data_IF_880197731631
#
_entry.id   IF_880197731631
#
_cell.length_a   1.000
_cell.length_b   1.000
_cell.length_c   1.000
_cell.angle_alpha   90.00
_cell.angle_beta   90.00
_cell.angle_gamma   90.00
#
_symmetry.space_group_name_H-M   'P 1'
#
loop_
_entity.id
_entity.type
_entity.pdbx_description
1 polymer ?
#
# COMPACT_ATOMS: atom_id res chain seq x y z
N UNK A 1 -7.64 -9.89 -3.79
CA UNK A 1 -8.29 -8.66 -4.07
C UNK A 1 -8.85 -8.62 -5.56
N UNK A 2 -9.79 -7.73 -5.50
CA UNK A 2 -10.41 -7.47 -7.06
C UNK A 2 -9.46 -6.94 -8.12
N UNK A 3 -8.58 -6.39 -7.71
CA UNK A 3 -8.04 -4.89 -8.49
C UNK A 3 -7.23 -5.88 -9.50
N UNK A 4 -6.53 -6.97 -8.67
CA UNK A 4 -5.67 -7.83 -9.84
C UNK A 4 -6.53 -8.50 -10.39
N UNK A 5 -7.76 -9.32 -10.01
CA UNK A 5 -8.22 -10.23 -10.20
C UNK A 5 -9.54 -10.28 -11.73
N UNK A 6 -9.69 -8.80 -12.36
CA UNK A 6 -10.70 -8.65 -13.24
C UNK A 6 -11.07 -9.21 -14.00
N UNK A 7 -9.54 -10.29 -14.36
CA UNK A 7 -10.12 -11.69 -15.37
C UNK A 7 -10.93 -12.68 -14.76
N UNK A 8 -10.58 -12.59 -13.34
CA UNK A 8 -11.78 -13.80 -13.02
C UNK A 8 -12.80 -13.63 -12.45
N UNK A 9 -13.71 -12.52 -12.74
CA UNK A 9 -14.83 -12.04 -12.11
C UNK A 9 -16.15 -13.34 -13.07
N UNK A 10 -16.00 -13.63 -14.26
CA UNK A 10 -16.69 -14.31 -14.54
C UNK A 10 -16.69 -15.64 -13.69
N UNK A 11 -15.52 -16.41 -13.46
CA UNK A 11 -15.71 -17.63 -12.63
C UNK A 11 -16.29 -17.02 -11.03
N UNK A 12 -15.97 -16.17 -10.52
CA UNK A 12 -16.01 -15.51 -9.30
C UNK A 12 -17.46 -15.41 -8.81
N UNK A 13 -18.30 -15.16 -10.40
CA UNK A 13 -19.98 -14.79 -10.78
C UNK A 13 -20.71 -16.17 -10.45
N UNK A 14 -20.13 -16.98 -10.96
CA UNK A 14 -20.34 -18.36 -11.23
C UNK A 14 -20.04 -18.91 -9.71
N UNK A 15 -19.12 -19.05 -9.10
CA UNK A 15 -19.02 -19.22 -8.04
C UNK A 15 -20.06 -18.96 -7.17
N UNK A 16 -20.16 -17.99 -7.07
CA UNK A 16 -21.55 -16.98 -5.77
C UNK A 16 -22.68 -17.20 -6.45
N UNK A 17 -22.99 -18.22 -7.39
CA UNK A 17 -24.72 -18.02 -7.62
C UNK A 17 -25.20 -18.42 -7.42
N UNK A 18 -25.30 -19.61 -6.28
CA UNK A 18 -25.88 -19.65 -5.06
C UNK A 18 -26.17 -18.76 -4.02
N UNK A 19 -25.43 -17.75 -3.98
CA UNK A 19 -25.55 -16.89 -3.09
C UNK A 19 -26.86 -15.75 -2.82
N UNK A 20 -27.40 -16.33 -4.45
CA UNK A 20 -28.86 -15.51 -4.61
C UNK A 20 -30.10 -16.24 -3.64
N UNK A 21 -29.72 -17.03 -3.44
CA UNK A 21 -30.95 -18.07 -2.64
C UNK A 21 -30.26 -17.81 -0.91
N UNK A 22 -28.94 -17.44 -0.83
CA UNK A 22 -28.90 -16.76 0.44
C UNK A 22 -29.53 -16.37 1.32
N UNK A 23 -29.40 -16.45 2.67
CA UNK A 23 -30.30 -15.27 3.95
C UNK A 23 -29.08 -14.63 4.27
N UNK A 24 -27.38 -14.54 3.83
CA UNK A 24 -26.42 -13.93 3.93
C UNK A 24 -26.45 -12.38 3.24
N UNK A 25 -26.76 -11.08 4.03
CA UNK A 25 -26.60 -9.92 3.29
C UNK A 25 -25.38 -9.35 2.44
N UNK A 26 -24.41 -10.08 3.20
CA UNK A 26 -23.31 -10.30 2.43
C UNK A 26 -22.17 -10.90 1.61
N UNK A 27 -22.66 -12.28 1.36
CA UNK A 27 -22.55 -12.66 0.09
C UNK A 27 -23.47 -11.95 -0.80
N UNK A 28 -25.21 -11.79 -0.44
CA UNK A 28 -25.98 -10.61 -1.95
C UNK A 28 -25.10 -9.81 -1.79
N UNK A 29 -24.49 -9.04 -1.32
CA UNK A 29 -23.82 -7.72 -1.62
C UNK A 29 -22.87 -8.08 -2.23
N UNK A 30 -21.84 -9.33 -2.10
CA UNK A 30 -20.90 -9.48 -3.05
C UNK A 30 -21.27 -9.75 -4.45
N UNK A 31 -22.42 -10.55 -4.55
CA UNK A 31 -22.67 -10.63 -5.96
C UNK A 31 -23.52 -9.54 -6.39
N UNK A 32 -23.81 -8.59 -6.52
CA UNK A 32 -23.62 -7.36 -6.85
C UNK A 32 -23.16 -6.39 -6.99
N UNK A 33 -22.13 -6.63 -6.45
CA UNK A 33 -21.22 -6.01 -6.90
C UNK A 33 -20.18 -6.67 -7.92
N UNK A 34 -20.32 -7.80 -7.96
CA UNK A 34 -19.29 -9.08 -9.30
C UNK A 34 -20.19 -8.43 -10.26
N UNK A 35 -21.89 -8.57 -10.25
CA UNK A 35 -22.57 -8.23 -11.31
C UNK A 35 -22.93 -6.32 -11.81
N UNK A 36 -22.34 -5.79 -10.81
CA UNK A 36 -22.20 -4.44 -11.14
C UNK A 36 -20.69 -4.26 -12.20
N UNK A 37 -19.71 -4.67 -12.05
CA UNK A 37 -18.42 -4.91 -12.65
C UNK A 37 -18.33 -5.46 -13.60
N UNK A 38 -19.25 -6.91 -13.98
CA UNK A 38 -19.31 -7.25 -15.21
C UNK A 38 -20.10 -6.55 -16.24
N UNK A 39 -21.44 -6.24 -15.53
CA UNK A 39 -21.66 -4.64 -16.54
C UNK A 39 -20.97 -3.45 -17.08
N UNK A 40 -19.97 -3.12 -15.96
CA UNK A 40 -19.27 -2.03 -16.46
C UNK A 40 -17.90 -2.36 -17.66
N UNK A 41 -17.47 -3.66 -16.99
CA UNK A 41 -16.64 -4.18 -17.96
C UNK A 41 -17.57 -4.42 -19.69
N UNK A 42 -18.67 -4.74 -19.31
CA UNK A 42 -19.13 -4.83 -20.93
C UNK A 42 -19.28 -3.26 -21.47
N UNK A 43 -19.94 -2.58 -20.60
CA UNK A 43 -19.96 -1.31 -21.34
C UNK A 43 -18.98 -0.69 -21.45
N UNK A 44 -17.66 -0.65 -20.88
CA UNK A 44 -16.37 -0.20 -21.26
C UNK A 44 -15.65 -1.28 -21.97
N UNK A 45 -16.05 -2.02 -22.89
CA UNK A 45 -15.57 -3.17 -23.91
C UNK A 45 -14.10 -3.43 -23.22
N UNK A 46 -14.05 -3.54 -21.87
CA UNK A 46 -12.69 -4.21 -21.10
C UNK A 46 -13.11 -4.88 -20.12
N UNK A 47 -12.05 -5.79 -20.07
CA UNK A 47 -11.86 -6.77 -18.89
C UNK A 47 -11.22 -5.73 -17.98
N UNK A 48 -10.03 -5.07 -17.91
CA UNK A 48 -9.43 -4.48 -16.78
C UNK A 48 -10.02 -3.39 -16.58
N UNK A 49 -10.49 -3.15 -15.63
CA UNK A 49 -10.72 -1.82 -15.07
C UNK A 49 -10.07 -0.88 -14.62
N UNK A 50 -8.56 -0.98 -14.13
CA UNK A 50 -7.65 -0.28 -13.63
C UNK A 50 -7.56 -0.85 -12.33
N UNK A 51 -6.89 0.30 -11.36
CA UNK A 51 -6.28 -0.23 -10.14
C UNK A 51 -7.67 0.67 -9.30
N UNK A 52 -8.02 -0.18 -8.37
CA UNK A 52 -9.41 0.16 -7.43
C UNK A 52 -8.29 0.90 -6.61
N UNK A 53 -8.83 2.33 -6.16
CA UNK A 53 -8.57 3.23 -4.76
C UNK A 53 -8.73 2.49 -3.38
N UNK A 54 -7.77 2.38 -2.64
CA UNK A 54 -8.03 1.40 -1.26
C UNK A 54 -9.16 1.90 -0.44
N UNK A 55 -9.82 3.17 -0.55
CA UNK A 55 -10.78 3.17 0.19
C UNK A 55 -11.77 4.01 -0.58
N UNK A 56 -12.95 3.16 -0.13
CA UNK A 56 -14.05 3.69 -0.49
C UNK A 56 -14.89 5.19 -0.31
N UNK A 57 -15.27 5.54 -1.09
CA UNK A 57 -15.91 6.99 -0.79
C UNK A 57 -17.58 6.92 -0.46
N UNK A 58 -17.76 6.80 1.48
CA UNK A 58 -18.84 7.08 1.75
C UNK A 58 -19.61 8.77 2.02
N UNK A 59 -20.69 9.01 1.58
CA UNK A 59 -21.29 9.94 2.33
C UNK A 59 -22.83 9.36 3.48
N UNK A 60 -22.87 10.39 3.83
CA UNK A 60 -23.54 10.59 4.93
C UNK A 60 -25.10 9.89 4.72
N UNK A 61 -25.40 9.58 3.60
CA UNK A 61 -26.77 9.47 2.81
C UNK A 61 -26.64 7.72 3.05
N UNK A 62 -25.60 7.20 2.94
CA UNK A 62 -24.94 5.86 2.92
C UNK A 62 -24.41 5.00 1.56
N UNK A 63 -24.53 6.17 0.36
CA UNK A 63 -24.17 5.78 -0.67
C UNK A 63 -22.46 5.72 -1.07
N UNK A 64 -21.88 4.22 -1.64
CA UNK A 64 -20.46 3.96 -1.29
C UNK A 64 -19.89 4.26 -2.94
N UNK A 65 -18.93 5.18 -3.20
CA UNK A 65 -18.69 5.56 -4.55
C UNK A 65 -17.19 4.86 -4.78
N UNK A 66 -17.20 3.49 -5.65
CA UNK A 66 -15.41 2.85 -5.76
C UNK A 66 -14.69 3.32 -6.58
N UNK A 67 -13.82 4.07 -6.36
CA UNK A 67 -13.49 4.70 -7.40
C UNK A 67 -11.80 3.61 -8.10
N UNK A 68 -12.14 4.06 -9.39
CA UNK A 68 -11.01 3.15 -10.40
C UNK A 68 -10.31 4.06 -11.14
N UNK A 69 -8.81 3.69 -11.17
CA UNK A 69 -8.07 4.56 -12.07
C UNK A 69 -7.22 3.56 -13.34
N UNK A 70 -7.35 4.12 -14.71
CA UNK A 70 -7.01 3.38 -15.64
C UNK A 70 -6.37 4.58 -16.21
N UNK A 71 -4.86 4.05 -16.51
CA UNK A 71 -3.93 5.05 -17.58
C UNK A 71 -3.81 4.26 -18.77
N UNK A 72 -4.37 5.38 -19.91
CA UNK A 72 -4.20 4.87 -21.49
C UNK A 72 -3.05 5.57 -21.80
N UNK A 73 -1.76 4.57 -22.02
CA UNK A 73 -0.76 5.27 -22.65
C UNK A 73 -0.60 5.58 -24.33
N UNK A 74 -1.47 5.13 -24.84
CA UNK A 74 -2.49 5.12 -26.48
C UNK A 74 -3.83 5.84 -25.94
N UNK A 75 -4.39 6.79 -27.12
CA UNK A 75 -5.66 7.70 -26.91
C UNK A 75 -6.35 5.66 -27.46
N UNK A 76 -7.34 5.04 -26.01
CA UNK A 76 -8.09 3.82 -26.64
C UNK A 76 -8.73 4.17 -27.79
N UNK A 77 -9.28 3.09 -28.43
CA UNK A 77 -10.25 3.16 -29.74
C UNK A 77 -11.52 3.58 -29.19
N UNK A 78 -12.32 4.41 -29.12
CA UNK A 78 -13.53 5.15 -28.32
C UNK A 78 -14.16 3.47 -27.81
N UNK A 79 -14.89 3.42 -26.74
CA UNK A 79 -15.60 2.25 -26.62
C UNK A 79 -16.92 2.47 -27.05
N UNK A 80 -17.31 1.41 -27.72
CA UNK A 80 -18.75 1.06 -28.25
C UNK A 80 -19.90 0.85 -27.45
N UNK A 81 -20.68 1.71 -26.63
CA UNK A 81 -21.37 3.21 -27.18
C UNK A 81 -20.64 3.96 -26.44
N UNK A 82 -20.12 5.39 -28.08
CA UNK A 82 -19.18 6.28 -27.39
C UNK A 82 -19.38 6.90 -26.36
N UNK A 83 -18.54 6.68 -25.26
CA UNK A 83 -18.65 7.02 -23.67
C UNK A 83 -17.58 8.70 -24.47
N UNK A 84 -18.70 9.72 -23.59
CA UNK A 84 -18.17 10.97 -23.14
C UNK A 84 -17.06 11.17 -22.36
N UNK A 85 -15.64 11.64 -22.73
CA UNK A 85 -14.90 11.67 -22.12
C UNK A 85 -15.15 13.10 -21.47
N UNK A 86 -14.95 13.25 -20.58
CA UNK A 86 -15.06 14.98 -20.01
C UNK A 86 -13.66 15.18 -19.35
N UNK A 87 -13.07 16.23 -19.97
CA UNK A 87 -12.38 16.83 -19.29
C UNK A 87 -12.17 17.29 -18.03
N UNK A 88 -11.24 16.74 -17.18
CA UNK A 88 -10.67 16.72 -15.56
C UNK A 88 -11.54 18.40 -15.16
N UNK A 89 -10.92 19.07 -15.77
CA UNK A 89 -11.35 21.01 -15.67
C UNK A 89 -12.65 21.41 -15.60
N UNK A 90 -13.46 20.35 -16.49
CA UNK A 90 -14.99 21.05 -16.47
C UNK A 90 -15.51 19.88 -15.24
N UNK A 91 -14.89 19.07 -14.68
CA UNK A 91 -15.34 17.86 -13.33
C UNK A 91 -15.20 19.67 -12.35
N UNK A 92 -13.65 19.74 -12.48
CA UNK A 92 -13.70 21.06 -11.39
C UNK A 92 -14.53 22.19 -11.45
N UNK A 93 -14.80 22.65 -12.64
CA UNK A 93 -15.59 23.92 -12.67
C UNK A 93 -17.06 23.32 -12.04
N UNK A 94 -17.95 22.13 -12.21
CA UNK A 94 -18.93 21.75 -11.58
C UNK A 94 -18.81 22.11 -10.07
N UNK A 95 -17.56 21.73 -9.42
CA UNK A 95 -17.48 21.92 -7.95
C UNK A 95 -18.38 23.12 -7.68
N UNK A 96 -18.28 24.05 -7.96
CA UNK A 96 -18.73 25.22 -8.13
C UNK A 96 -20.82 25.71 -8.52
N UNK A 97 -21.13 24.62 -8.93
CA UNK A 97 -22.94 24.71 -8.83
C UNK A 97 -23.33 24.34 -7.59
N UNK A 98 -23.36 25.15 -6.42
CA UNK A 98 -24.51 25.09 -5.67
C UNK A 98 -25.06 24.06 -4.51
N UNK A 99 -24.59 24.49 -3.47
CA UNK A 99 -24.90 22.94 -2.25
C UNK A 99 -26.69 23.03 -2.80
N UNK A 100 -27.44 22.59 -2.90
CA UNK A 100 -28.01 22.56 -3.04
C UNK A 100 -28.62 21.69 -1.89
N UNK A 101 -27.93 20.89 -1.09
CA UNK A 101 -27.96 20.27 -0.08
C UNK A 101 -26.98 20.50 1.24
N UNK A 102 -27.30 20.24 2.64
CA UNK A 102 -26.75 20.70 3.81
C UNK A 102 -25.20 20.20 3.73
N UNK A 103 -25.47 18.62 2.97
CA UNK A 103 -23.87 18.32 3.23
C UNK A 103 -23.51 17.60 2.07
N UNK A 104 -21.77 17.36 2.10
CA UNK A 104 -21.83 16.87 0.62
C UNK A 104 -21.84 15.54 -0.01
N UNK A 105 -22.10 15.27 -0.82
CA UNK A 105 -22.84 14.10 -1.66
C UNK A 105 -21.41 13.36 -1.65
N UNK A 106 -20.92 11.97 -1.91
CA UNK A 106 -19.73 11.12 -2.12
C UNK A 106 -18.99 11.67 -3.88
N UNK A 107 -19.96 11.64 -4.46
CA UNK A 107 -18.99 12.55 -5.16
C UNK A 107 -18.77 14.18 -4.89
N UNK A 108 -19.26 15.14 -4.45
CA UNK A 108 -18.33 16.41 -4.04
C UNK A 108 -17.04 15.86 -3.06
N UNK A 109 -17.29 14.94 -2.34
CA UNK A 109 -15.99 14.61 -1.77
C UNK A 109 -15.01 13.77 -2.82
N UNK A 110 -15.30 13.20 -3.79
CA UNK A 110 -14.28 12.49 -4.59
C UNK A 110 -13.98 13.65 -5.69
N UNK A 111 -14.49 15.15 -5.95
CA UNK A 111 -14.01 16.48 -6.59
C UNK A 111 -13.17 16.64 -5.95
N UNK A 112 -13.28 16.77 -4.52
CA UNK A 112 -12.25 17.72 -3.47
C UNK A 112 -11.07 16.39 -3.31
N UNK A 113 -11.02 15.20 -3.49
CA UNK A 113 -9.87 14.43 -3.25
C UNK A 113 -9.50 14.09 -4.40
N UNK A 114 -10.08 14.61 -5.74
CA UNK A 114 -9.54 13.69 -7.06
C UNK A 114 -8.20 13.69 -7.50
N UNK A 115 -7.26 15.31 -6.92
CA UNK A 115 -6.13 15.13 -7.16
C UNK A 115 -4.89 14.71 -6.29
N UNK A 116 -5.35 14.24 -5.02
CA UNK A 116 -5.03 13.55 -4.03
C UNK A 116 -5.17 11.99 -4.83
N UNK A 117 -6.16 11.17 -5.25
CA UNK A 117 -6.49 10.16 -5.71
C UNK A 117 -5.25 9.81 -7.31
N UNK A 118 -5.40 10.77 -7.78
CA UNK A 118 -4.92 11.03 -8.96
C UNK A 118 -3.04 10.94 -8.47
N UNK A 119 -2.50 11.22 -7.12
CA UNK A 119 -1.30 11.64 -7.39
C UNK A 119 -0.76 10.25 -6.32
N UNK A 120 -1.77 9.67 -5.74
CA UNK A 120 -1.35 8.43 -5.11
C UNK A 120 -1.38 7.19 -6.04
N UNK A 121 -1.94 7.16 -7.02
CA UNK A 121 -1.89 6.35 -8.65
C UNK A 121 -0.77 6.92 -8.93
N UNK A 122 -0.23 7.69 -8.93
CA UNK A 122 1.07 8.18 -10.02
C UNK A 122 2.34 7.34 -8.96
N UNK A 123 2.11 7.67 -7.78
CA UNK A 123 2.95 7.16 -6.63
C UNK A 123 3.10 6.13 -6.29
N UNK A 124 2.04 4.69 -6.48
CA UNK A 124 1.50 3.64 -6.15
C UNK A 124 2.63 2.87 -7.47
N UNK A 125 2.43 3.70 -9.04
CA UNK A 125 3.29 3.10 -9.89
C UNK A 125 4.89 3.55 -10.33
N UNK A 126 5.24 3.79 -9.27
CA UNK A 126 6.87 4.47 -9.14
C UNK A 126 7.36 2.88 -8.45
N UNK A 127 8.65 2.73 -9.36
CA UNK A 127 9.70 1.98 -8.90
C UNK A 127 10.87 2.25 -8.21
N UNK A 128 11.13 1.72 -6.89
CA UNK A 128 12.72 2.24 -6.28
C UNK A 128 13.96 1.92 -6.77
N UNK A 129 14.34 2.32 -6.54
CA UNK A 129 16.35 1.87 -7.40
C UNK A 129 16.80 0.71 -6.85
N UNK A 130 17.41 0.11 -8.01
CA UNK A 130 17.98 -1.42 -7.46
C UNK A 130 18.83 -1.40 -5.94
N UNK A 131 18.27 -2.22 -5.32
CA UNK A 131 19.66 -2.56 -4.09
C UNK A 131 18.89 -3.31 -2.99
N UNK A 132 19.66 -3.21 -1.53
CA UNK A 132 19.06 -4.00 -0.32
C UNK A 132 18.37 -2.49 0.41
N UNK A 133 17.65 -2.68 1.07
CA UNK A 133 16.86 -1.79 1.82
C UNK A 133 16.22 -2.07 3.33
N UNK A 134 16.27 -1.17 4.49
CA UNK A 134 15.48 -1.54 5.17
C UNK A 134 14.18 -0.98 5.47
N UNK A 135 13.14 -1.67 5.81
CA UNK A 135 11.80 -0.96 6.03
C UNK A 135 11.57 -1.87 7.49
N UNK A 136 10.35 -0.83 7.48
CA UNK A 136 9.86 -1.08 8.86
C UNK A 136 8.69 -1.03 8.93
N UNK A 137 8.42 -2.35 9.57
CA UNK A 137 6.64 -3.04 9.85
C UNK A 137 6.18 -2.46 10.82
N UNK A 138 5.16 -1.20 10.32
CA UNK A 138 4.32 -0.60 11.81
C UNK A 138 2.75 -0.90 11.16
N UNK A 139 2.07 -1.73 11.82
CA UNK A 139 0.45 -2.00 12.20
C UNK A 139 0.05 -0.95 12.55
N UNK A 140 -0.63 -0.64 12.40
CA UNK A 140 -2.21 -0.09 13.42
C UNK A 140 -3.32 -1.06 13.23
N UNK A 141 -3.69 -1.94 14.58
CA UNK A 141 -4.84 -2.48 14.30
C UNK A 141 -6.10 -1.56 15.08
N UNK A 142 -7.36 -1.66 14.40
CA UNK A 142 -8.03 -1.75 14.77
C UNK A 142 -9.51 -2.57 14.81
N UNK A 143 -10.84 -2.41 15.53
CA UNK A 143 -11.73 -3.39 15.98
C UNK A 143 -12.20 -3.89 14.27
N UNK A 144 -11.74 -3.12 13.63
CA UNK A 144 -12.42 -3.10 11.95
C UNK A 144 -11.28 -3.99 11.09
N UNK A 145 -10.31 -3.28 11.23
CA UNK A 145 -9.41 -3.69 10.13
C UNK A 145 -7.33 -3.53 10.90
N UNK A 146 -6.25 -4.45 10.33
CA UNK A 146 -5.19 -3.97 10.86
C UNK A 146 -4.76 -3.03 9.44
N UNK A 147 -4.50 -2.29 9.53
CA UNK A 147 -3.63 -1.33 8.45
C UNK A 147 -2.21 -1.08 8.87
N UNK A 148 -1.35 -0.61 7.66
CA UNK A 148 0.21 -0.50 7.86
C UNK A 148 0.63 0.84 7.07
N UNK A 149 1.78 0.96 7.80
CA UNK A 149 1.85 2.41 7.53
C UNK A 149 3.26 2.37 6.60
N UNK A 150 2.77 3.42 5.43
CA UNK A 150 3.45 3.56 4.12
C UNK A 150 4.12 5.12 3.93
N UNK A 151 4.97 5.36 3.24
CA UNK A 151 5.18 6.91 2.25
C UNK A 151 3.87 6.68 1.85
N UNK A 152 4.06 8.15 1.84
CA UNK A 152 2.95 8.99 0.75
C UNK A 152 3.49 9.08 -0.34
N UNK A 153 4.59 8.94 -0.75
CA UNK A 153 5.11 9.49 -1.95
C UNK A 153 5.49 7.68 -2.98
N UNK A 154 5.83 6.78 -2.13
CA UNK A 154 5.27 5.33 -2.45
C UNK A 154 5.06 4.21 -1.93
N UNK A 155 3.67 4.29 -1.97
CA UNK A 155 2.56 3.42 -1.09
C UNK A 155 2.87 2.06 -1.53
N UNK A 156 3.60 1.88 -1.99
CA UNK A 156 3.71 0.48 -2.46
C UNK A 156 4.63 -0.32 -1.73
N UNK A 157 5.90 0.08 -1.14
CA UNK A 157 6.47 0.14 -0.29
C UNK A 157 6.37 0.36 1.55
N UNK A 158 7.32 -0.51 2.60
CA UNK A 158 7.35 0.08 3.51
C UNK A 158 7.84 1.16 3.80
N UNK A 159 7.84 1.77 4.55
CA UNK A 159 9.05 2.91 5.39
C UNK A 159 10.00 2.60 4.93
N UNK A 160 11.17 3.16 4.13
CA UNK A 160 12.00 2.23 4.04
C UNK A 160 13.80 3.23 3.84
N UNK A 161 14.73 3.00 4.36
CA UNK A 161 15.86 3.50 3.52
C UNK A 161 16.84 2.55 3.03
N UNK A 162 17.83 2.78 2.37
CA UNK A 162 18.57 2.12 1.26
C UNK A 162 19.69 2.15 1.59
N UNK A 163 20.29 0.33 2.25
CA UNK A 163 21.21 0.25 2.98
C UNK A 163 22.19 0.45 2.27
N UNK A 164 22.82 -0.33 0.50
CA UNK A 164 23.77 -0.16 -0.50
C UNK A 164 22.73 -0.69 -1.97
N UNK A 165 23.62 -0.41 -2.86
CA UNK A 165 23.11 -0.53 -4.34
C UNK A 165 22.93 -2.01 -4.76
N UNK A 166 23.72 -2.41 -3.85
CA UNK A 166 23.56 -4.29 -4.05
C UNK A 166 22.49 -4.96 -3.39
N UNK A 167 21.86 -5.85 -4.04
CA UNK A 167 20.42 -6.53 -3.82
C UNK A 167 21.09 -7.56 -2.52
N UNK A 168 21.90 -8.42 -2.94
CA UNK A 168 22.43 -9.29 -2.39
C UNK A 168 22.71 -9.21 -0.65
N UNK A 169 22.55 -10.68 0.19
CA UNK A 169 23.05 -10.47 1.35
C UNK A 169 23.65 -12.12 1.31
N UNK A 170 24.80 -11.67 1.63
CA UNK A 170 26.04 -12.79 1.71
C UNK A 170 25.39 -13.92 2.88
N UNK A 171 26.12 -15.06 2.87
CA UNK A 171 26.09 -15.76 3.36
C UNK A 171 26.36 -15.69 5.15
N UNK A 172 27.50 -15.02 4.93
CA UNK A 172 27.99 -14.49 6.41
C UNK A 172 27.50 -13.46 6.81
N UNK A 173 27.12 -12.10 6.45
CA UNK A 173 26.19 -11.18 6.81
C UNK A 173 24.71 -11.69 7.24
N UNK A 174 23.69 -12.80 6.40
CA UNK A 174 23.31 -13.86 6.60
C UNK A 174 22.99 -14.16 8.30
N UNK A 175 24.23 -14.91 8.46
CA UNK A 175 24.92 -15.58 9.80
C UNK A 175 24.82 -14.54 10.69
N UNK A 176 25.85 -13.49 10.76
CA UNK A 176 25.69 -12.39 11.89
C UNK A 176 24.29 -11.85 12.39
N UNK A 177 23.66 -11.47 10.98
CA UNK A 177 22.10 -11.14 11.45
C UNK A 177 21.33 -12.04 12.39
N UNK A 178 21.43 -13.54 12.04
CA UNK A 178 20.85 -14.40 12.73
C UNK A 178 21.29 -14.77 14.23
N UNK A 179 23.35 -14.89 14.22
CA UNK A 179 23.45 -14.94 15.82
C UNK A 179 23.04 -13.58 16.63
N UNK A 180 22.64 -12.77 16.58
CA UNK A 180 22.35 -11.22 17.33
C UNK A 180 21.18 -11.16 17.71
N UNK A 181 20.38 -11.80 17.09
CA UNK A 181 18.84 -12.72 17.50
C UNK A 181 18.89 -13.16 18.58
N UNK A 182 19.96 -14.08 18.37
CA UNK A 182 19.59 -15.76 19.18
C UNK A 182 20.49 -15.85 20.61
N UNK A 183 21.99 -15.04 20.08
CA UNK A 183 22.99 -15.22 21.51
C UNK A 183 23.12 -13.37 22.27
N UNK A 184 22.31 -13.62 23.20
CA UNK A 184 22.89 -12.58 23.88
C UNK A 184 24.72 -12.26 24.57
N UNK A 185 25.33 -12.98 23.86
CA UNK A 185 26.78 -13.47 24.50
C UNK A 185 27.47 -13.15 23.40
N UNK A 186 28.31 -12.09 22.91
CA UNK A 186 29.28 -11.43 22.38
C UNK A 186 30.10 -12.21 22.33
N UNK A 187 30.32 -13.11 21.29
CA UNK A 187 31.56 -13.63 20.73
C UNK A 187 31.38 -13.19 19.25
N UNK A 188 32.50 -11.83 19.09
CA UNK A 188 32.73 -11.64 18.21
C UNK A 188 33.22 -12.45 17.03
N UNK A 189 32.68 -12.49 15.72
CA UNK A 189 33.19 -13.18 14.64
C UNK A 189 33.98 -12.27 14.17
N UNK A 190 35.32 -12.80 14.10
CA UNK A 190 36.62 -12.07 13.08
C UNK A 190 35.87 -11.37 12.35
N UNK A 191 35.82 -9.97 12.01
CA UNK A 191 34.81 -9.18 11.25
C UNK A 191 35.87 -9.03 9.89
N UNK A 192 35.34 -9.85 8.79
CA UNK A 192 35.81 -9.73 7.73
C UNK A 192 35.53 -8.20 6.94
N UNK A 193 36.23 -7.26 6.59
CA UNK A 193 36.07 -6.34 6.14
C UNK A 193 35.19 -5.66 5.24
N UNK A 194 34.22 -6.43 4.59
CA UNK A 194 32.91 -6.61 3.81
C UNK A 194 31.69 -6.87 4.97
N UNK A 195 32.41 -7.54 6.02
CA UNK A 195 31.26 -7.90 7.51
C UNK A 195 31.12 -6.60 7.91
N UNK A 196 32.19 -5.73 8.42
CA UNK A 196 31.78 -4.12 8.90
C UNK A 196 31.60 -3.26 8.35
N UNK A 197 31.57 -3.51 6.87
CA UNK A 197 31.07 -2.48 6.13
C UNK A 197 29.59 -2.00 6.54
N UNK A 198 29.03 -3.77 5.74
CA UNK A 198 27.53 -4.05 6.01
C UNK A 198 26.90 -3.78 7.52
N UNK A 199 27.38 -3.75 8.46
CA UNK A 199 27.04 -3.25 9.52
C UNK A 199 26.67 -1.85 9.82
N UNK A 200 28.16 -1.76 9.19
CA UNK A 200 28.24 0.34 9.85
C UNK A 200 26.89 0.57 8.13
N UNK A 201 27.07 0.59 7.18
CA UNK A 201 25.58 0.63 6.27
C UNK A 201 24.75 0.25 6.97
N UNK A 202 23.99 -0.79 7.37
CA UNK A 202 22.78 -0.91 8.02
C UNK A 202 22.75 0.20 9.18
N UNK A 203 23.56 -0.14 10.39
CA UNK A 203 23.01 1.11 11.56
C UNK A 203 22.80 2.45 10.55
N UNK A 204 23.44 3.06 9.43
CA UNK A 204 23.29 3.93 9.11
C UNK A 204 22.05 4.46 8.54
N UNK A 205 21.62 2.93 7.83
CA UNK A 205 20.08 3.01 7.08
C UNK A 205 19.08 3.29 8.46
N UNK A 206 19.14 2.28 9.33
CA UNK A 206 18.49 2.09 10.46
C UNK A 206 18.05 3.33 10.80
N UNK A 207 19.49 4.41 11.25
CA UNK A 207 19.47 5.81 11.85
C UNK A 207 18.50 6.75 11.04
N UNK A 208 18.90 6.27 9.73
CA UNK A 208 18.09 7.21 8.76
C UNK A 208 16.55 7.08 8.94
N UNK A 209 16.14 5.98 8.95
CA UNK A 209 14.64 5.77 8.76
C UNK A 209 14.07 5.90 9.79
N UNK A 210 14.54 6.17 11.44
CA UNK A 210 13.69 5.86 12.80
C UNK A 210 13.79 7.50 12.76
N UNK A 211 15.54 8.44 12.27
CA UNK A 211 14.88 10.13 11.84
C UNK A 211 14.11 10.59 11.65
N UNK A 212 13.83 9.51 10.21
CA UNK A 212 12.83 10.22 9.19
C UNK A 212 11.29 9.99 9.70
N UNK A 213 11.20 9.15 10.56
CA UNK A 213 10.14 8.80 11.18
C UNK A 213 9.58 9.26 12.35
N UNK A 214 10.53 10.23 12.70
CA UNK A 214 10.41 10.95 13.95
C UNK A 214 10.28 9.82 15.54
N UNK A 215 11.49 8.36 15.16
CA UNK A 215 11.37 7.95 16.17
C UNK A 215 12.58 7.95 16.94
N UNK A 216 12.62 8.20 18.23
CA UNK A 216 14.15 8.50 18.84
C UNK A 216 15.16 7.65 19.14
N UNK A 217 16.07 7.70 18.56
CA UNK A 217 17.06 6.67 18.43
C UNK A 217 17.55 5.74 19.70
N UNK A 218 17.42 6.59 20.77
CA UNK A 218 17.10 6.00 22.03
C UNK A 218 16.14 4.59 21.87
N UNK A 219 15.38 4.96 21.56
CA UNK A 219 14.41 2.99 21.39
C UNK A 219 14.77 2.29 20.24
N UNK A 220 16.05 2.68 19.40
CA UNK A 220 16.50 1.86 18.61
C UNK A 220 16.69 0.45 18.81
N UNK A 221 17.23 0.31 19.70
CA UNK A 221 17.39 -1.10 20.45
C UNK A 221 16.35 -2.31 20.80
N UNK A 222 15.16 -1.31 21.01
CA UNK A 222 13.91 -2.04 21.19
C UNK A 222 13.71 -2.98 19.69
N UNK A 223 14.23 -2.54 18.27
CA UNK A 223 13.53 -2.70 17.47
C UNK A 223 14.19 -3.88 16.92
N UNK A 224 13.59 -4.91 16.43
CA UNK A 224 14.57 -5.69 15.88
C UNK A 224 14.35 -6.53 14.27
N UNK A 225 15.60 -6.93 13.94
CA UNK A 225 15.28 -7.13 12.28
C UNK A 225 15.22 -8.82 12.73
N UNK A 226 14.49 -8.81 11.61
CA UNK A 226 13.81 -10.21 10.88
C UNK A 226 14.88 -10.77 10.29
N UNK A 227 14.91 -11.86 11.12
CA UNK A 227 15.84 -12.98 10.07
C UNK A 227 15.44 -14.31 9.89
N UNK A 228 14.42 -14.37 9.78
CA UNK A 228 14.13 -15.99 9.29
C UNK A 228 13.88 -15.84 7.84
N UNK A 229 13.52 -14.69 6.92
CA UNK A 229 13.74 -14.34 5.52
C UNK A 229 13.39 -13.19 4.81
N UNK A 230 14.49 -13.19 3.60
CA UNK A 230 15.11 -12.40 3.50
C UNK A 230 13.42 -11.86 2.75
N UNK A 231 13.05 -10.54 2.35
CA UNK A 231 11.78 -10.49 1.82
C UNK A 231 12.84 -10.00 -0.04
N UNK A 232 12.55 -10.80 -1.02
CA UNK A 232 12.96 -9.94 -2.60
C UNK A 232 12.08 -9.95 -3.29
N UNK A 233 11.85 -8.68 -3.47
CA UNK A 233 11.25 -8.14 -4.47
C UNK A 233 11.95 -7.71 -5.89
N UNK A 234 11.25 -9.60 -7.01
CA UNK A 234 11.81 -9.15 -8.22
C UNK A 234 13.19 -9.82 -8.16
N UNK A 235 14.61 -9.65 -8.89
CA UNK A 235 16.12 -9.72 -8.85
C UNK A 235 16.37 -8.19 -8.69
N UNK A 236 16.30 -7.84 -8.60
CA UNK A 236 16.73 -6.18 -8.02
C UNK A 236 16.62 -5.47 -7.02
N UNK A 237 15.82 -6.16 -6.19
CA UNK A 237 15.58 -5.43 -4.98
C UNK A 237 15.48 -6.13 -3.68
N UNK A 238 15.65 -5.84 -2.38
CA UNK A 238 15.78 -6.91 -1.55
C UNK A 238 15.50 -6.19 -0.47
N UNK A 239 14.84 -6.23 0.60
CA UNK A 239 14.60 -5.67 1.79
C UNK A 239 14.83 -6.62 3.45
N UNK A 240 15.20 -6.35 4.11
CA UNK A 240 15.54 -6.31 5.60
C UNK A 240 14.25 -5.60 6.26
N UNK A 241 13.55 -6.54 7.28
CA UNK A 241 12.47 -6.10 8.11
C UNK A 241 13.12 -5.50 9.50
N UNK A 242 12.69 -4.61 9.96
CA UNK A 242 12.68 -3.58 11.22
C UNK A 242 11.62 -4.32 11.57
N UNK A 243 10.93 -4.58 12.84
CA UNK A 243 10.02 -4.87 13.50
C UNK A 243 10.08 -4.07 14.63
N UNK A 244 9.21 -2.96 15.39
CA UNK A 244 9.05 -2.51 16.08
C UNK A 244 8.47 -3.57 17.71
N UNK A 245 9.16 -3.28 18.77
CA UNK A 245 8.43 -3.94 20.21
C UNK A 245 7.20 -4.07 19.93
N UNK A 246 7.00 -5.62 20.27
CA UNK A 246 5.34 -5.79 20.39
C UNK A 246 4.30 -4.86 20.92
N UNK A 247 4.61 -4.00 22.05
CA UNK A 247 3.66 -3.00 22.54
C UNK A 247 3.21 -1.85 21.83
N UNK A 248 4.12 -1.31 20.59
CA UNK A 248 4.27 -0.57 19.78
C UNK A 248 3.54 -1.06 18.12
N UNK A 249 3.01 -2.36 18.69
CA UNK A 249 2.55 -2.99 17.50
C UNK A 249 1.15 -2.60 16.72
N UNK A 250 0.60 -2.22 17.99
CA UNK A 250 -1.03 -1.76 17.80
C UNK A 250 -1.17 -0.30 17.95
N UNK A 251 -0.83 0.74 18.47
CA UNK A 251 -1.16 1.89 19.16
C UNK A 251 -1.87 2.39 17.79
N UNK A 252 -2.80 2.87 18.22
CA UNK A 252 -3.85 3.44 17.03
C UNK A 252 -3.59 4.83 16.42
N UNK A 253 -2.39 5.43 17.58
CA UNK A 253 -2.21 6.44 17.25
C UNK A 253 -0.61 6.61 17.01
N UNK A 254 -0.17 7.01 15.72
CA UNK A 254 1.19 6.82 15.78
C UNK A 254 1.35 8.98 15.42
N UNK A 255 1.45 9.53 16.34
CA UNK A 255 1.71 10.95 16.05
C UNK A 255 2.89 10.94 15.06
N UNK A 256 2.23 11.47 13.57
CA UNK A 256 2.98 12.02 12.66
C UNK A 256 3.48 13.21 12.92
N UNK A 257 3.06 13.92 13.75
CA UNK A 257 3.44 14.90 14.33
C UNK A 257 5.21 15.38 14.18
N UNK A 258 6.04 16.01 13.52
CA UNK A 258 7.00 15.93 13.45
C UNK A 258 7.99 15.44 12.55
N UNK A 259 6.99 14.27 11.74
CA UNK A 259 7.93 13.21 10.89
C UNK A 259 8.55 14.59 9.61
N UNK A 260 9.57 13.99 8.94
CA UNK A 260 9.82 14.63 8.17
C UNK A 260 9.14 14.27 6.32
N UNK A 261 8.66 12.79 6.68
CA UNK A 261 7.61 12.26 5.90
C UNK A 261 6.17 11.89 6.31
N UNK A 262 5.55 12.69 6.35
CA UNK A 262 4.06 12.11 6.79
C UNK A 262 3.96 10.79 6.20
N UNK A 263 3.52 9.55 6.64
CA UNK A 263 3.67 8.37 6.28
C UNK A 263 1.29 8.48 6.10
N UNK A 264 1.03 7.27 5.38
CA UNK A 264 -0.26 7.05 4.50
C UNK A 264 -0.40 5.47 5.46
N UNK A 265 -1.58 5.40 6.54
CA UNK A 265 -2.14 4.29 6.90
C UNK A 265 -2.97 3.42 5.29
N UNK A 266 -2.34 2.71 5.25
CA UNK A 266 -3.53 1.45 4.52
C UNK A 266 -3.66 0.23 4.87
N UNK A 267 -5.45 -0.10 4.59
CA UNK A 267 -5.45 -1.57 4.80
C UNK A 267 -4.68 -2.63 4.27
N UNK A 268 -3.99 -3.92 5.20
CA UNK A 268 -3.22 -4.80 5.44
C UNK A 268 -3.64 -5.33 4.19
N UNK A 269 -4.76 -5.87 4.29
CA UNK A 269 -5.42 -6.79 2.67
C UNK A 269 -5.19 -5.90 1.70
N UNK A 270 -5.18 -4.98 1.11
CA UNK A 270 -4.36 -3.96 0.08
C UNK A 270 -3.35 -3.47 0.07
N UNK A 271 -2.66 -3.45 0.95
CA UNK A 271 -1.42 -3.64 0.42
C UNK A 271 -0.22 -4.40 -0.35
N UNK A 272 0.11 -4.22 -1.19
CA UNK A 272 0.61 -5.06 -2.11
C UNK A 272 2.23 -4.52 -2.06
N UNK A 273 3.06 -5.07 -1.69
CA UNK A 273 4.88 -4.93 -2.28
C UNK A 273 5.03 -5.02 -3.48
N UNK A 274 5.00 -3.63 -4.27
CA UNK A 274 5.46 -4.01 -5.46
C UNK A 274 7.27 -4.30 -5.94
#
# INVERSE_FOLDING_TARGET
>A
QLSCAWQQVPWLQQALSSAHSSPSSLLQNRHNILRAISQLQSSLGTMDLGQVYFEPLKDRQGNVLLVTLKEFPNAPSPPDPPFHWIPLVRLEKNRSRTPLLPEPTAMDTLYDQLEDKLSFHRHSNQWVQPGLYVGILKLCSSVEQIRVLVPQRLPNLLCHARVRPSAHVTREEWAWLQSHVYSSEGGSPMESSGLAEFIRSLRVAITHLLTKLNIPLYRAYQYGVYTRELLQFGEKMSMLLLLPPSEDFSSSYWPLVGAEEQGLTMPLQIFELG
#
